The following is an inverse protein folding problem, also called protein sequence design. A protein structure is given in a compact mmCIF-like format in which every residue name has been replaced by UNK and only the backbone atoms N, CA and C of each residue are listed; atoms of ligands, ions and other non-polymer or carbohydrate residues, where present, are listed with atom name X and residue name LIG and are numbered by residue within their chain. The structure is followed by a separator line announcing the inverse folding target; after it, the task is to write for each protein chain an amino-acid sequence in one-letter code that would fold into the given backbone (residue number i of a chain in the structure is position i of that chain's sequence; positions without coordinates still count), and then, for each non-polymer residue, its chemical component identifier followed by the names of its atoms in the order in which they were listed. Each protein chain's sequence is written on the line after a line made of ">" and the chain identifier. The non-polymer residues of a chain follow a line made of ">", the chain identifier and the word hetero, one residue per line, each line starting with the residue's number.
data_IF_228226561139
#
_entry.id   IF_228226561139
#
_cell.length_a   1.000
_cell.length_b   1.000
_cell.length_c   1.000
_cell.angle_alpha   90.00
_cell.angle_beta   90.00
_cell.angle_gamma   90.00
#
_symmetry.space_group_name_H-M   'P 1'
#
loop_
_entity.id
_entity.type
_entity.pdbx_description
1 polymer ?
#
# COMPACT_ATOMS: atom_id res chain seq x y z
N UNK A 1 20.90 10.77 -3.64
CA UNK A 1 20.61 9.59 -2.37
C UNK A 1 19.67 8.37 -2.24
N UNK A 2 19.59 7.51 -2.22
CA UNK A 2 18.87 6.60 -3.12
C UNK A 2 16.97 6.61 -3.03
N UNK A 3 16.56 7.15 -3.81
CA UNK A 3 14.95 7.23 -4.20
C UNK A 3 14.50 5.78 -3.68
N UNK A 4 14.12 5.57 -2.50
CA UNK A 4 13.67 4.00 -1.92
C UNK A 4 11.72 4.27 -2.62
N UNK A 5 11.79 3.52 -3.44
CA UNK A 5 9.86 3.32 -4.12
C UNK A 5 9.38 3.15 -2.84
N UNK A 6 8.46 4.39 -2.40
CA UNK A 6 7.55 4.18 -1.56
C UNK A 6 6.22 3.91 -1.36
N UNK A 7 5.47 3.59 -2.76
CA UNK A 7 4.52 3.21 -2.91
C UNK A 7 4.36 2.14 -3.33
N UNK A 8 3.26 1.22 -3.58
CA UNK A 8 2.56 -0.15 -3.75
C UNK A 8 0.96 -0.24 -3.84
N UNK A 9 0.94 -0.44 -5.51
CA UNK A 9 -0.60 -0.69 -5.33
C UNK A 9 -0.96 -2.15 -4.99
N UNK A 10 -2.17 -2.03 -3.69
CA UNK A 10 -2.51 -3.56 -3.44
C UNK A 10 -4.19 -3.60 -4.08
N UNK A 11 -4.69 -4.73 -4.30
CA UNK A 11 -5.90 -4.84 -5.24
C UNK A 11 -6.83 -5.96 -3.83
N UNK A 12 -7.10 -5.43 -3.78
CA UNK A 12 -8.58 -5.95 -2.19
C UNK A 12 -8.95 -6.95 -2.77
N UNK A 13 -8.70 -8.03 -2.38
CA UNK A 13 -9.80 -9.95 -2.95
C UNK A 13 -10.91 -9.78 -2.89
N UNK A 14 -11.52 -9.00 -1.88
CA UNK A 14 -13.06 -9.14 -1.21
C UNK A 14 -13.91 -7.79 -2.41
N UNK A 15 -13.45 -6.94 -2.58
CA UNK A 15 -14.26 -5.79 -3.40
C UNK A 15 -13.42 -5.52 -4.63
N UNK A 16 -12.25 -6.10 -4.94
CA UNK A 16 -11.78 -5.54 -6.47
C UNK A 16 -11.13 -4.36 -6.31
N UNK A 17 -10.87 -3.61 -5.38
CA UNK A 17 -10.86 -2.54 -5.50
C UNK A 17 -9.14 -2.26 -5.06
N UNK A 18 -8.48 -1.24 -5.86
CA UNK A 18 -6.94 -0.84 -6.21
C UNK A 18 -6.78 0.24 -5.18
N UNK A 19 -6.09 -0.15 -4.12
CA UNK A 19 -5.44 1.36 -3.52
C UNK A 19 -3.98 1.34 -3.86
N UNK A 20 -3.52 2.88 -3.75
CA UNK A 20 -2.05 2.93 -3.37
C UNK A 20 -1.73 3.14 -2.37
N UNK A 21 -1.24 2.47 -2.07
CA UNK A 21 -0.52 2.56 -0.48
C UNK A 21 1.02 2.53 -0.40
N UNK A 22 1.37 3.34 1.01
CA UNK A 22 2.66 2.82 1.14
C UNK A 22 3.53 1.50 1.64
N UNK A 23 5.04 1.19 1.13
CA UNK A 23 5.13 0.31 1.25
C UNK A 23 6.03 -0.06 2.69
N UNK A 24 5.94 1.14 3.64
CA UNK A 24 6.19 1.13 4.94
C UNK A 24 4.96 2.02 5.57
N UNK A 25 3.59 1.44 6.24
CA UNK A 25 2.96 2.05 6.98
C UNK A 25 3.06 2.02 8.32
N UNK A 26 2.94 3.15 8.73
CA UNK A 26 3.20 3.54 10.13
C UNK A 26 1.72 3.50 11.16
N UNK A 27 0.60 3.40 9.94
CA UNK A 27 -0.72 3.15 10.98
C UNK A 27 -1.27 2.26 10.14
N UNK A 28 -2.60 1.83 10.71
CA UNK A 28 -3.09 0.63 9.77
C UNK A 28 -4.17 0.92 8.92
N UNK A 29 -3.75 0.47 7.60
CA UNK A 29 -4.34 1.10 6.31
C UNK A 29 -5.98 -0.02 5.91
N UNK A 30 -6.37 0.85 5.74
CA UNK A 30 -8.31 -0.08 5.74
C UNK A 30 -8.45 0.57 4.11
N UNK A 31 -9.41 -0.57 3.74
CA UNK A 31 -9.63 -0.55 2.18
C UNK A 31 -10.54 0.74 1.97
N UNK A 32 -10.48 1.70 1.05
CA UNK A 32 -11.33 2.58 1.68
C UNK A 32 -13.20 2.15 0.71
N UNK A 33 -13.50 0.87 0.34
CA UNK A 33 -14.27 0.30 -0.19
C UNK A 33 -15.08 -0.55 0.58
N UNK A 34 -14.54 -1.55 1.20
CA UNK A 34 -15.35 -2.42 2.07
C UNK A 34 -14.93 -2.06 3.64
N UNK A 35 -13.56 -1.15 3.74
CA UNK A 35 -13.10 -1.35 5.39
C UNK A 35 -11.83 -2.27 5.97
N UNK A 36 -11.85 -3.62 5.33
CA UNK A 36 -10.85 -4.51 5.33
C UNK A 36 -9.86 -4.06 5.69
N UNK A 37 -9.03 -4.67 6.73
CA UNK A 37 -7.38 -4.25 6.50
C UNK A 37 -6.59 -4.75 5.52
N UNK A 38 -5.92 -4.00 4.78
CA UNK A 38 -4.88 -3.80 3.88
C UNK A 38 -3.49 -3.88 3.94
N UNK A 39 -3.41 -3.15 4.92
CA UNK A 39 -2.31 -3.13 5.81
C UNK A 39 -2.11 -3.23 7.63
N UNK A 40 -0.79 -3.26 7.80
CA UNK A 40 -0.94 -3.80 9.24
C UNK A 40 0.42 -3.22 9.68
N UNK A 41 0.94 -2.27 10.46
CA UNK A 41 2.10 -2.07 10.77
C UNK A 41 2.52 -2.84 11.71
N UNK A 42 3.92 -3.95 11.77
CA UNK A 42 4.58 -4.53 12.74
C UNK A 42 5.67 -4.48 13.07
N UNK A 43 5.76 -3.98 13.85
CA UNK A 43 7.28 -3.17 14.86
C UNK A 43 8.27 -2.84 13.92
N UNK A 44 8.42 -2.63 12.75
CA UNK A 44 8.97 -2.43 12.01
C UNK A 44 9.17 -2.50 10.13
N UNK A 45 8.11 -3.55 9.74
CA UNK A 45 7.39 -3.84 8.74
C UNK A 45 6.02 -3.96 8.61
N UNK A 46 5.52 -3.54 7.46
CA UNK A 46 4.26 -3.94 6.94
C UNK A 46 3.96 -4.88 6.43
N UNK A 47 2.57 -5.13 7.07
CA UNK A 47 2.02 -6.58 6.66
C UNK A 47 0.79 -6.54 5.51
N UNK A 48 0.67 -6.91 4.46
CA UNK A 48 -0.38 -6.41 3.37
C UNK A 48 -1.38 -7.70 3.16
N UNK A 49 -2.22 -7.70 3.83
CA UNK A 49 -3.59 -8.75 3.47
C UNK A 49 -3.87 -8.84 1.73
N UNK A 50 -3.10 -8.15 0.79
CA UNK A 50 -3.97 -7.91 -0.24
C UNK A 50 -2.96 -8.44 -1.10
N UNK A 51 -3.15 -8.72 -2.55
CA UNK A 51 -2.78 -8.66 -3.61
C UNK A 51 -1.53 -7.41 -4.43
N UNK A 52 -0.31 -7.53 -3.65
CA UNK A 52 -0.11 -6.46 -4.25
C UNK A 52 0.53 -6.64 -5.74
N UNK A 53 0.01 -5.88 -6.60
CA UNK A 53 -0.10 -5.94 -8.45
C UNK A 53 0.53 -5.08 -8.74
N UNK A 54 1.38 -3.74 -8.05
CA UNK A 54 2.11 -2.71 -8.63
C UNK A 54 3.05 -1.86 -7.60
N UNK A 55 4.53 -2.26 -7.50
CA UNK A 55 5.50 -1.50 -6.86
C UNK A 55 6.07 -0.25 -7.63
N UNK A 56 5.24 1.02 -7.52
CA UNK A 56 4.86 2.45 -7.77
C UNK A 56 6.17 2.67 -7.25
N UNK A 57 7.71 3.20 -7.80
CA UNK A 57 8.51 3.48 -7.65
C UNK A 57 8.29 4.84 -8.37
N UNK A 58 7.83 5.77 -7.48
CA UNK A 58 8.04 7.31 -8.34
C UNK A 58 9.17 7.92 -8.81
N UNK A 59 9.83 7.80 -9.70
CA UNK A 59 9.94 9.10 -10.70
C UNK A 59 9.04 9.95 -11.34
N UNK A 60 9.15 11.17 -10.10
CA UNK A 60 8.44 12.39 -10.18
C UNK A 60 7.44 12.74 -11.34
N UNK A 61 5.72 12.60 -11.02
CA UNK A 61 5.25 13.45 -11.66
C UNK A 61 3.96 13.98 -10.32
N UNK A 62 3.84 15.22 -10.70
CA UNK A 62 2.83 15.76 -9.93
C UNK A 62 2.88 17.20 -9.04
N UNK A 63 2.78 17.90 -9.12
CA UNK A 63 2.83 19.41 -8.66
C UNK A 63 1.13 20.09 -7.29
#
# INVERSE_FOLDING_TARGET
>A
MTEKKKFVRIKCSDCENEQITFRHVSSKVECMVCGAPLAEPTGGYSEFNGEIVEELGVSEEGE
#
